data_IF_716034974866
#
_entry.id   IF_716034974866
#
_cell.length_a   1.000
_cell.length_b   1.000
_cell.length_c   1.000
_cell.angle_alpha   90.00
_cell.angle_beta   90.00
_cell.angle_gamma   90.00
#
_symmetry.space_group_name_H-M   'P 1'
#
loop_
_entity.id
_entity.type
_entity.pdbx_description
1 polymer ?
#
# COMPACT_ATOMS: atom_id res chain seq x y z
N UNK A 1 -10.37 -4.19 0.33
CA UNK A 1 -9.72 -3.24 -0.25
C UNK A 1 -9.74 -3.03 -1.58
N UNK A 2 -9.99 -3.85 -2.32
CA UNK A 2 -10.63 -3.61 -3.58
C UNK A 2 -11.50 -2.96 -3.78
N UNK A 3 -13.23 -2.94 -3.16
CA UNK A 3 -13.83 -2.41 -2.99
C UNK A 3 -13.83 -0.74 -2.39
N UNK A 4 -12.86 0.00 -1.90
CA UNK A 4 -12.99 1.15 -1.71
C UNK A 4 -11.91 1.97 -2.85
N UNK A 5 -11.52 0.81 -4.50
CA UNK A 5 -10.88 1.26 -5.08
C UNK A 5 -12.03 1.97 -6.54
N UNK A 6 -11.76 3.15 -6.91
CA UNK A 6 -12.82 3.62 -7.76
C UNK A 6 -12.50 4.03 -9.39
N UNK A 7 -11.61 3.68 -9.67
CA UNK A 7 -10.85 3.16 -10.82
C UNK A 7 -9.95 2.18 -11.14
N UNK A 8 -10.33 2.11 -12.28
CA UNK A 8 -9.32 0.58 -13.11
C UNK A 8 -7.80 0.78 -12.56
N UNK A 9 -7.32 1.57 -12.87
CA UNK A 9 -5.97 1.89 -12.81
C UNK A 9 -5.41 1.78 -11.40
N UNK A 10 -7.01 2.04 -10.34
CA UNK A 10 -6.14 1.63 -8.68
C UNK A 10 -6.48 0.44 -8.61
N UNK A 11 -7.43 -0.34 -9.22
CA UNK A 11 -7.48 -1.60 -8.84
C UNK A 11 -6.93 -2.30 -9.47
N UNK A 12 -5.82 -2.51 -10.59
CA UNK A 12 -5.21 -2.68 -11.36
C UNK A 12 -3.48 -2.82 -10.41
N UNK A 13 -3.32 -1.48 -10.00
CA UNK A 13 -2.06 -1.76 -9.04
C UNK A 13 -2.45 -1.96 -7.31
N UNK A 14 -3.59 -2.35 -7.41
CA UNK A 14 -4.18 -3.17 -6.08
C UNK A 14 -3.94 -4.73 -6.11
N UNK A 15 -3.83 -5.23 -7.13
CA UNK A 15 -3.65 -6.95 -7.64
C UNK A 15 -2.40 -6.42 -7.72
N UNK A 16 -1.50 -6.02 -8.55
CA UNK A 16 -0.39 -6.01 -8.89
C UNK A 16 0.65 -5.86 -7.69
N UNK A 17 0.63 -4.86 -6.70
CA UNK A 17 0.73 -4.89 -5.44
C UNK A 17 0.91 -6.19 -4.78
N UNK A 18 -0.25 -6.50 -4.51
CA UNK A 18 -0.18 -8.46 -3.79
C UNK A 18 0.79 -9.67 -4.29
N UNK A 19 0.53 -9.06 -5.83
CA UNK A 19 1.42 -10.03 -6.47
C UNK A 19 2.50 -10.18 -6.38
N UNK A 20 3.35 -9.05 -6.31
CA UNK A 20 4.89 -8.62 -6.50
C UNK A 20 4.83 -9.09 -4.82
N UNK A 21 4.18 -8.50 -3.98
CA UNK A 21 5.06 -8.48 -2.97
C UNK A 21 4.67 -10.03 -2.26
N UNK A 22 3.44 -11.07 -3.01
CA UNK A 22 3.42 -12.27 -2.48
C UNK A 22 4.69 -13.46 -2.88
N UNK A 23 4.89 -13.12 -4.42
CA UNK A 23 5.42 -14.04 -5.19
C UNK A 23 6.64 -12.97 -5.82
N UNK A 24 7.52 -13.54 -5.13
CA UNK A 24 9.18 -13.36 -5.59
C UNK A 24 9.49 -13.57 -7.02
N UNK A 25 8.70 -14.42 -8.02
CA UNK A 25 9.11 -14.55 -9.22
C UNK A 25 8.41 -13.86 -10.26
N UNK A 26 7.62 -12.78 -9.43
CA UNK A 26 7.28 -11.46 -10.29
C UNK A 26 7.59 -10.59 -10.12
N UNK A 27 8.73 -10.00 -10.22
CA UNK A 27 9.19 -8.76 -9.98
C UNK A 27 8.49 -7.37 -10.75
N UNK A 28 9.07 -6.44 -10.69
CA UNK A 28 8.54 -5.33 -11.36
C UNK A 28 8.68 -5.36 -12.33
N UNK A 29 10.25 -5.31 -12.73
CA UNK A 29 10.66 -5.65 -14.36
C UNK A 29 10.04 -6.97 -15.08
N UNK A 30 9.48 -7.55 -14.35
CA UNK A 30 8.46 -8.29 -15.22
C UNK A 30 7.58 -7.78 -15.74
N UNK A 31 6.66 -7.14 -14.99
CA UNK A 31 5.50 -6.68 -14.99
C UNK A 31 5.86 -5.37 -16.05
N UNK A 32 6.97 -4.88 -16.22
CA UNK A 32 6.93 -3.95 -17.14
C UNK A 32 6.86 -4.54 -18.48
N UNK A 33 7.71 -5.85 -18.32
CA UNK A 33 7.70 -6.99 -20.27
C UNK A 33 6.61 -6.90 -20.49
N UNK A 34 5.33 -7.32 -19.40
CA UNK A 34 3.94 -7.54 -19.58
C UNK A 34 3.59 -6.42 -20.62
N UNK A 35 3.71 -5.03 -20.43
CA UNK A 35 3.38 -3.98 -21.04
C UNK A 35 2.17 -3.44 -20.17
N UNK A 36 2.16 -3.36 -19.01
CA UNK A 36 1.86 -2.68 -17.79
C UNK A 36 2.31 -0.75 -18.63
N UNK A 37 1.57 -0.07 -17.90
CA UNK A 37 1.59 1.13 -18.35
C UNK A 37 2.40 1.82 -17.11
N UNK A 38 3.32 3.13 -17.71
CA UNK A 38 4.55 3.07 -16.68
C UNK A 38 3.63 3.97 -15.17
N UNK A 39 2.80 4.51 -15.16
CA UNK A 39 2.16 5.08 -14.11
C UNK A 39 2.12 3.60 -13.44
N UNK A 40 0.97 2.92 -13.85
CA UNK A 40 0.73 1.70 -12.85
C UNK A 40 2.43 0.67 -12.47
N UNK A 41 3.50 1.03 -13.02
CA UNK A 41 4.68 0.41 -12.22
C UNK A 41 5.01 1.21 -11.30
N UNK A 42 5.01 2.71 -11.74
CA UNK A 42 5.31 3.56 -10.55
C UNK A 42 4.90 3.23 -9.42
N UNK A 43 3.72 3.47 -9.35
CA UNK A 43 2.67 2.93 -7.92
C UNK A 43 2.67 2.21 -7.88
N UNK A 44 3.01 0.43 -8.56
CA UNK A 44 3.36 -0.36 -7.34
C UNK A 44 4.66 -0.81 -6.57
N UNK A 45 5.90 0.09 -7.93
CA UNK A 45 6.95 0.59 -6.68
C UNK A 45 6.92 1.22 -5.81
N UNK A 46 6.25 2.76 -5.55
CA UNK A 46 5.91 2.86 -4.08
C UNK A 46 5.02 2.36 -3.60
N UNK A 47 4.29 1.68 -3.65
CA UNK A 47 3.51 0.36 -2.46
C UNK A 47 4.76 -0.71 -2.13
N UNK A 48 5.55 -0.91 -2.57
CA UNK A 48 6.79 -1.71 -2.52
C UNK A 48 7.57 -1.05 -1.67
N UNK A 49 7.69 -1.73 -0.26
CA UNK A 49 8.76 -1.65 0.86
C UNK A 49 10.20 -2.02 0.25
N UNK A 50 11.14 -1.46 0.37
CA UNK A 50 12.32 -1.75 0.58
C UNK A 50 12.98 -2.49 2.01
N UNK A 51 13.82 -2.93 1.49
CA UNK A 51 14.54 -3.75 2.70
C UNK A 51 15.21 -3.23 3.76
N UNK A 52 15.94 -1.92 3.44
CA UNK A 52 16.56 -1.22 3.94
C UNK A 52 15.73 0.35 4.46
N UNK A 53 14.66 0.28 4.34
CA UNK A 53 13.48 1.41 4.77
C UNK A 53 12.81 1.40 5.35
N UNK A 54 12.80 2.34 6.43
CA UNK A 54 11.62 2.32 7.62
C UNK A 54 10.64 2.35 7.36
N UNK A 55 9.24 1.72 7.73
CA UNK A 55 8.13 1.55 7.55
C UNK A 55 7.58 3.37 7.42
N UNK A 56 7.59 4.32 8.05
CA UNK A 56 7.70 5.58 8.43
C UNK A 56 8.09 6.53 6.82
N UNK A 57 9.30 6.09 6.66
CA UNK A 57 9.50 6.35 4.86
C UNK A 57 9.31 5.79 4.20
N UNK A 58 9.19 4.39 4.54
CA UNK A 58 7.94 3.69 3.08
C UNK A 58 6.93 4.28 2.83
N UNK A 59 6.10 4.91 3.70
CA UNK A 59 4.57 5.26 3.71
C UNK A 59 4.79 7.17 3.09
N UNK A 60 5.73 7.79 3.78
CA UNK A 60 6.01 8.87 3.20
C UNK A 60 6.47 8.64 1.17
N UNK A 61 6.88 8.09 1.25
CA UNK A 61 7.45 7.32 -0.45
C UNK A 61 5.78 7.36 -0.97
N UNK A 62 5.59 6.39 -0.41
CA UNK A 62 3.81 6.12 -1.32
C UNK A 62 3.01 7.02 -1.46
N UNK A 63 3.00 8.04 -0.02
CA UNK A 63 1.88 9.35 0.03
C UNK A 63 2.30 10.24 -1.10
N UNK A 64 3.27 10.28 -2.10
CA UNK A 64 3.58 11.42 -3.04
C UNK A 64 2.75 11.47 -4.29
N UNK A 65 2.78 10.06 -4.85
CA UNK A 65 1.66 10.22 -5.72
C UNK A 65 0.55 9.82 -5.45
N UNK A 66 -0.43 10.54 -6.42
CA UNK A 66 -2.04 10.29 -6.16
C UNK A 66 -2.75 8.81 -6.30
N UNK A 67 -2.11 8.28 -7.35
CA UNK A 67 -2.59 6.86 -7.21
C UNK A 67 -2.21 6.00 -6.10
N UNK A 68 -1.05 5.81 -5.72
CA UNK A 68 -0.40 4.99 -4.93
C UNK A 68 -0.96 5.57 -3.39
N UNK A 69 -1.15 6.62 -2.84
CA UNK A 69 -1.54 7.30 -2.27
C UNK A 69 -3.08 6.62 -1.72
N UNK A 70 -3.80 6.67 -2.90
CA UNK A 70 -5.51 6.59 -2.53
C UNK A 70 -4.94 4.74 -2.10
N UNK A 71 -4.24 3.61 -2.72
CA UNK A 71 -3.82 2.79 -2.17
C UNK A 71 -3.82 2.48 -1.08
N UNK A 72 -2.36 3.06 -0.65
CA UNK A 72 -2.30 2.95 0.69
C UNK A 72 -2.96 3.48 1.75
N UNK A 73 -3.84 4.06 1.23
CA UNK A 73 -5.16 4.95 2.78
C UNK A 73 -5.91 3.51 2.36
N UNK A 74 -6.10 3.06 1.49
CA UNK A 74 -7.18 1.99 1.78
C UNK A 74 -6.62 0.54 2.23
N UNK A 75 -5.22 0.29 2.33
CA UNK A 75 -5.10 -0.59 2.74
C UNK A 75 -4.33 -0.30 4.04
N UNK A 76 -4.14 1.02 5.01
CA UNK A 76 -4.22 1.15 6.19
C UNK A 76 -5.69 1.17 6.60
N UNK A 77 -6.48 2.21 6.11
CA UNK A 77 -7.28 1.37 6.98
C UNK A 77 -8.48 -0.06 6.65
N UNK A 78 -7.89 -0.90 6.21
CA UNK A 78 -7.92 -2.40 5.94
C UNK A 78 -7.23 -3.34 7.04
N UNK A 79 -6.43 -2.61 8.03
CA UNK A 79 -5.24 -3.41 8.50
C UNK A 79 -6.22 -2.83 9.44
N UNK A 80 -6.51 -1.45 9.76
CA UNK A 80 -6.68 -1.16 10.96
C UNK A 80 -8.64 -1.61 11.38
N UNK A 81 -8.89 -2.76 10.71
CA UNK A 81 -10.21 -3.06 11.29
C UNK A 81 -9.89 -4.14 12.06
N UNK A 82 -10.71 -4.26 13.46
CA UNK A 82 -10.10 -4.68 14.51
C UNK A 82 -10.75 -6.22 14.47
N UNK A 83 -12.20 -5.99 13.60
CA UNK A 83 -12.66 -7.35 13.75
C UNK A 83 -11.79 -8.82 12.84
N UNK A 84 -11.11 -7.91 12.22
CA UNK A 84 -10.22 -8.74 11.45
C UNK A 84 -9.03 -9.91 12.30
N UNK A 85 -8.56 -8.97 13.92
CA UNK A 85 -7.73 -9.63 14.78
C UNK A 85 -8.12 -10.44 15.66
N UNK A 86 -7.61 -11.42 15.54
CA UNK A 86 -8.05 -12.71 15.98
C UNK A 86 -7.20 -12.69 17.43
N UNK A 87 -6.21 -11.45 18.21
CA UNK A 87 -6.13 -11.46 19.23
C UNK A 87 -5.39 -9.72 19.42
N UNK A 88 -6.29 -8.96 20.78
CA UNK A 88 -6.03 -7.82 20.51
C UNK A 88 -4.84 -7.76 21.72
N UNK A 89 -3.22 -8.17 21.89
CA UNK A 89 -2.62 -7.95 22.32
C UNK A 89 -1.77 -6.74 21.74
N UNK A 90 -0.66 -6.73 22.95
CA UNK A 90 0.29 -5.67 22.54
C UNK A 90 1.14 -5.59 20.91
N UNK A 91 1.24 -6.88 20.49
CA UNK A 91 1.97 -6.46 19.42
C UNK A 91 0.76 -6.08 18.26
N UNK A 92 -0.32 -6.45 18.55
CA UNK A 92 -1.64 -5.92 17.48
C UNK A 92 -1.92 -4.02 17.96
N UNK A 93 -2.19 -3.97 19.37
CA UNK A 93 -2.05 -2.96 19.42
C UNK A 93 -1.25 -1.62 18.87
N UNK A 94 0.19 -2.13 19.45
CA UNK A 94 1.59 -1.27 18.87
C UNK A 94 1.65 -1.11 17.10
N UNK A 95 0.91 -2.03 16.27
CA UNK A 95 0.54 -2.01 15.08
C UNK A 95 -0.57 -1.35 14.78
N UNK A 96 -1.79 -1.02 15.25
CA UNK A 96 -2.58 -0.51 15.07
C UNK A 96 -2.40 1.38 15.11
N UNK A 97 -1.40 1.20 16.49
CA UNK A 97 -0.94 2.62 16.35
C UNK A 97 -0.08 3.28 15.50
N UNK A 98 0.79 2.58 15.08
CA UNK A 98 1.51 2.92 13.97
C UNK A 98 0.49 2.86 12.77
N UNK A 99 -0.30 2.28 12.30
CA UNK A 99 -1.47 2.66 11.03
C UNK A 99 -2.19 3.65 11.14
N UNK A 100 -2.60 4.01 12.62
CA UNK A 100 -3.41 5.22 12.45
C UNK A 100 -2.53 6.50 12.16
N UNK A 101 -0.95 6.36 12.40
CA UNK A 101 -0.59 7.51 12.60
C UNK A 101 0.04 7.61 11.25
N UNK A 102 -0.04 6.49 10.46
CA UNK A 102 0.05 6.68 8.90
C UNK A 102 -1.07 6.80 8.43
N UNK A 103 -1.57 6.97 8.41
CA UNK A 103 -2.86 7.09 7.83
C UNK A 103 -3.30 9.05 8.19
N UNK A 104 -3.23 9.01 9.26
CA UNK A 104 -3.25 10.57 9.74
C UNK A 104 -2.15 11.51 8.68
N UNK A 105 -1.06 10.79 8.61
CA UNK A 105 -0.14 11.63 7.50
C UNK A 105 -0.46 11.55 6.24
N UNK A 106 -0.80 10.46 6.06
CA UNK A 106 -1.65 10.45 4.54
C UNK A 106 -2.64 11.54 4.37
N UNK A 107 -3.66 11.26 5.23
CA UNK A 107 -5.15 12.03 5.06
C UNK A 107 -4.18 14.05 5.19
N UNK A 108 -3.57 14.04 5.69
CA UNK A 108 -2.54 15.21 5.97
C UNK A 108 -2.20 15.85 4.56
N UNK A 109 -1.81 15.16 4.17
CA UNK A 109 -1.41 15.67 2.42
C UNK A 109 -1.94 15.78 1.64
N UNK A 110 -3.18 14.99 1.69
CA UNK A 110 -4.00 15.16 1.07
C UNK A 110 -5.19 16.54 0.89
N UNK A 111 -4.95 17.30 2.29
CA UNK A 111 -5.39 18.54 2.59
C UNK A 111 -6.94 17.93 3.03
#
# INVERSE_FOLDING_TARGET
MMLQMHTDAERIVAVLHDVVEDNPAWPLARLADEGFAAEVLEAVDDLTRRADESYEAFVRRAAQRPLARTIKKADLRDNMNIERLPVLDEKATARLARYHKALMYVKEIEG
#
